data_IF_381498943531
#
_entry.id   IF_381498943531
#
_cell.length_a   1.000
_cell.length_b   1.000
_cell.length_c   1.000
_cell.angle_alpha   90.00
_cell.angle_beta   90.00
_cell.angle_gamma   90.00
#
_symmetry.space_group_name_H-M   'P 1'
#
loop_
_entity.id
_entity.type
_entity.pdbx_description
1 polymer ?
#
# COMPACT_ATOMS: atom_id res chain seq x y z
N UNK A 1 -8.36 8.43 -28.35
CA UNK A 1 -8.18 7.01 -28.06
C UNK A 1 -7.19 6.66 -27.67
N UNK A 2 -6.25 7.02 -27.26
CA UNK A 2 -5.01 6.76 -26.67
C UNK A 2 -4.76 5.91 -25.53
N UNK A 3 -4.52 4.49 -25.99
CA UNK A 3 -3.59 3.48 -25.57
C UNK A 3 -3.16 4.02 -24.67
N UNK A 4 -3.15 4.81 -23.29
CA UNK A 4 -2.39 5.20 -22.13
C UNK A 4 -1.81 3.62 -21.65
N UNK A 5 -0.49 3.46 -21.77
CA UNK A 5 -0.44 2.37 -21.31
C UNK A 5 -0.43 2.70 -19.79
N UNK A 6 -1.29 2.05 -18.82
CA UNK A 6 -1.70 1.88 -17.42
C UNK A 6 -0.17 1.48 -16.76
N UNK A 7 0.49 2.53 -16.73
CA UNK A 7 2.04 2.44 -16.28
C UNK A 7 2.27 1.85 -14.69
N UNK A 8 0.75 2.20 -13.84
CA UNK A 8 0.45 1.91 -12.69
C UNK A 8 0.48 0.35 -12.67
N UNK A 9 -0.91 -0.17 -13.47
CA UNK A 9 -0.69 -1.75 -13.91
C UNK A 9 0.63 -2.22 -14.33
N UNK A 10 1.58 -1.81 -15.15
CA UNK A 10 2.92 -2.46 -15.83
C UNK A 10 3.98 -2.35 -14.44
N UNK A 11 3.57 -1.50 -13.40
CA UNK A 11 4.66 -1.80 -12.43
C UNK A 11 3.88 -3.05 -11.27
N UNK A 12 2.63 -2.81 -10.99
CA UNK A 12 2.13 -4.10 -10.20
C UNK A 12 2.61 -5.01 -10.64
N UNK A 13 2.17 -5.52 -12.31
CA UNK A 13 2.67 -6.80 -12.53
C UNK A 13 3.82 -7.06 -12.79
N UNK A 14 4.89 -6.24 -12.83
CA UNK A 14 6.00 -6.19 -12.81
C UNK A 14 6.82 -6.68 -11.70
N UNK A 15 6.23 -6.36 -10.16
CA UNK A 15 6.36 -6.78 -9.09
C UNK A 15 5.99 -7.59 -8.64
N UNK A 16 4.96 -8.27 -9.29
CA UNK A 16 4.41 -9.28 -8.44
C UNK A 16 5.55 -10.60 -9.60
N UNK A 17 5.98 -10.31 -10.85
CA UNK A 17 6.39 -11.25 -11.27
C UNK A 17 8.14 -11.03 -10.96
N UNK A 18 8.08 -10.67 -10.08
CA UNK A 18 9.85 -10.35 -9.35
C UNK A 18 9.41 -11.47 -8.01
N UNK A 19 8.75 -10.80 -7.20
CA UNK A 19 8.15 -11.67 -5.76
C UNK A 19 7.94 -12.99 -6.42
N UNK A 20 7.17 -13.19 -7.77
CA UNK A 20 7.43 -14.60 -7.97
C UNK A 20 8.51 -15.34 -8.23
N UNK A 21 9.23 -14.71 -9.32
CA UNK A 21 11.00 -15.03 -9.45
C UNK A 21 11.66 -15.28 -8.29
N UNK A 22 11.84 -14.15 -7.48
CA UNK A 22 12.36 -14.45 -6.29
C UNK A 22 12.23 -15.97 -5.31
N UNK A 23 10.91 -16.00 -5.26
CA UNK A 23 10.52 -17.07 -4.56
C UNK A 23 10.12 -18.43 -4.67
N UNK A 24 10.22 -18.47 -5.98
CA UNK A 24 10.15 -19.78 -6.79
C UNK A 24 11.69 -19.75 -7.14
N UNK A 25 12.12 -19.43 -7.74
CA UNK A 25 13.45 -19.60 -8.30
C UNK A 25 14.75 -19.87 -6.64
N UNK A 26 13.87 -19.44 -5.28
CA UNK A 26 15.28 -19.70 -4.44
C UNK A 26 14.45 -20.99 -3.61
N UNK A 27 13.53 -21.07 -3.97
CA UNK A 27 12.57 -23.06 -3.59
C UNK A 27 13.41 -23.78 -4.40
N UNK A 28 13.47 -23.71 -5.84
CA UNK A 28 13.89 -24.81 -7.05
C UNK A 28 15.34 -25.06 -7.23
N UNK A 29 16.21 -24.06 -6.84
CA UNK A 29 17.71 -23.95 -6.68
C UNK A 29 18.57 -23.79 -5.38
N UNK A 30 17.56 -23.60 -4.52
CA UNK A 30 18.54 -23.14 -3.31
C UNK A 30 18.04 -24.38 -2.29
N UNK A 31 16.60 -24.50 -2.03
CA UNK A 31 16.07 -25.42 -0.41
C UNK A 31 15.78 -26.57 -1.18
N UNK A 32 15.40 -26.84 -3.18
CA UNK A 32 14.90 -28.07 -3.16
C UNK A 32 16.39 -28.96 -2.90
N UNK A 33 17.54 -28.85 -3.75
CA UNK A 33 19.19 -29.19 -3.09
C UNK A 33 19.81 -29.49 -1.96
N UNK A 34 19.42 -28.34 -1.21
CA UNK A 34 19.74 -28.14 0.22
C UNK A 34 18.98 -29.53 1.22
N UNK A 35 17.72 -29.60 1.19
CA UNK A 35 16.38 -30.09 1.95
C UNK A 35 16.49 -31.48 1.94
N UNK A 36 17.44 -32.01 0.36
CA UNK A 36 17.18 -33.58 0.04
C UNK A 36 15.61 -33.60 -0.54
N UNK A 37 15.13 -32.92 -1.22
CA UNK A 37 14.08 -33.25 -1.96
C UNK A 37 12.87 -33.80 -1.40
N UNK A 38 12.49 -34.84 -1.17
CA UNK A 38 11.07 -35.71 -0.72
C UNK A 38 10.97 -35.79 0.49
N UNK A 39 11.31 -35.31 1.86
CA UNK A 39 11.50 -35.91 2.61
C UNK A 39 10.40 -34.70 3.60
N UNK A 40 10.08 -35.20 4.59
CA UNK A 40 8.55 -34.81 5.46
C UNK A 40 9.10 -33.49 6.08
N UNK A 41 10.53 -33.31 5.85
CA UNK A 41 10.77 -31.92 6.70
C UNK A 41 10.96 -30.76 5.69
N UNK A 42 11.28 -31.10 4.24
CA UNK A 42 11.10 -30.43 3.34
C UNK A 42 9.96 -29.62 2.90
N UNK A 43 9.15 -30.92 3.01
CA UNK A 43 7.23 -30.19 2.59
C UNK A 43 6.68 -29.16 4.38
N UNK A 44 7.23 -29.36 5.27
CA UNK A 44 7.34 -28.57 6.67
C UNK A 44 7.66 -26.94 6.33
N UNK A 45 9.29 -27.17 5.74
CA UNK A 45 9.84 -26.00 5.58
C UNK A 45 8.77 -25.14 4.47
N UNK A 46 8.95 -26.10 3.25
CA UNK A 46 8.37 -25.39 2.28
C UNK A 46 6.97 -24.81 1.89
N UNK A 47 6.22 -25.71 3.10
CA UNK A 47 4.65 -25.60 3.22
C UNK A 47 4.66 -23.72 4.09
N UNK A 48 5.62 -23.87 5.43
CA UNK A 48 5.55 -22.41 5.72
C UNK A 48 6.15 -21.26 4.46
N UNK A 49 6.92 -21.84 3.84
CA UNK A 49 7.73 -20.64 3.17
C UNK A 49 6.75 -20.19 2.18
N UNK A 50 5.86 -21.39 1.92
CA UNK A 50 4.48 -20.79 0.60
C UNK A 50 3.34 -20.33 1.49
N UNK A 51 2.87 -20.12 2.34
CA UNK A 51 1.84 -19.41 2.98
C UNK A 51 2.47 -18.23 3.54
N UNK A 52 3.92 -18.04 3.99
CA UNK A 52 4.33 -16.69 3.92
C UNK A 52 4.35 -15.93 3.00
N UNK A 53 4.61 -16.78 1.30
CA UNK A 53 5.06 -16.01 0.31
C UNK A 53 3.53 -15.65 -0.09
N UNK A 54 2.48 -16.83 -0.24
CA UNK A 54 0.68 -16.43 0.09
C UNK A 54 0.27 -14.70 0.54
N UNK A 55 0.89 -15.08 1.96
CA UNK A 55 0.97 -13.65 2.81
C UNK A 55 1.45 -12.69 2.29
N UNK A 56 2.77 -12.36 1.52
CA UNK A 56 2.89 -11.18 0.90
C UNK A 56 2.25 -10.96 -0.32
N UNK A 57 1.50 -11.92 -1.10
CA UNK A 57 1.33 -11.40 -2.04
C UNK A 57 -0.11 -10.88 -1.57
N UNK A 58 -0.90 -11.33 -0.89
CA UNK A 58 -2.09 -11.02 -0.22
C UNK A 58 -2.13 -9.39 0.08
N UNK A 59 -0.53 -9.45 0.93
CA UNK A 59 -1.16 -7.72 1.21
C UNK A 59 -0.02 -6.75 0.10
N UNK A 60 0.36 -7.28 -0.60
CA UNK A 60 0.76 -6.39 -1.73
C UNK A 60 -0.12 -6.42 -2.39
N UNK A 61 -1.18 -7.23 -3.04
CA UNK A 61 -2.46 -6.85 -3.71
C UNK A 61 -3.25 -5.74 -2.84
N UNK A 62 -3.14 -5.89 -1.42
CA UNK A 62 -4.28 -4.86 -0.60
C UNK A 62 -3.56 -3.53 -0.80
N UNK A 63 -2.32 -3.58 -0.38
CA UNK A 63 -1.70 -2.06 -0.90
C UNK A 63 -2.08 -1.59 -2.03
N UNK A 64 -1.89 -2.14 -3.33
CA UNK A 64 -1.70 -1.81 -4.74
C UNK A 64 -3.61 -1.75 -5.31
N UNK A 65 -4.40 -2.16 -4.87
CA UNK A 65 -5.87 -1.70 -5.16
C UNK A 65 -6.91 -1.44 -4.00
N UNK A 66 -6.53 -0.93 -2.76
CA UNK A 66 -6.94 -0.42 -1.61
C UNK A 66 -7.12 1.23 -2.15
N UNK A 67 -8.26 2.12 -2.31
CA UNK A 67 -8.59 2.99 -2.30
C UNK A 67 -7.98 4.22 -1.57
N UNK A 68 -7.08 4.81 -2.04
CA UNK A 68 -6.69 6.13 -0.91
C UNK A 68 -7.90 6.81 0.24
N UNK A 69 -7.53 7.03 1.06
CA UNK A 69 -8.80 7.63 2.29
C UNK A 69 -9.51 8.82 1.51
N UNK A 70 -10.81 9.01 2.44
CA UNK A 70 -11.30 10.58 1.68
C UNK A 70 -11.31 11.36 2.94
N UNK A 71 -11.52 12.64 2.69
CA UNK A 71 -12.28 13.62 3.98
C UNK A 71 -13.74 13.50 3.82
N UNK A 72 -14.12 13.43 5.31
CA UNK A 72 -15.88 13.38 4.84
C UNK A 72 -16.08 14.66 4.81
N UNK A 73 -17.55 14.34 4.05
CA UNK A 73 -18.52 15.48 3.48
C UNK A 73 -18.77 16.53 4.64
N UNK A 74 -18.34 18.11 4.13
CA UNK A 74 -18.37 18.95 5.36
C UNK A 74 -17.81 18.78 6.74
N UNK A 75 -17.15 18.24 6.33
CA UNK A 75 -15.69 17.88 7.54
C UNK A 75 -15.13 19.56 7.79
N UNK A 76 -15.40 20.16 9.05
CA UNK A 76 -15.38 21.53 9.33
C UNK A 76 -14.51 20.93 10.88
N UNK A 77 -13.47 21.87 11.26
CA UNK A 77 -12.58 22.16 11.97
C UNK A 77 -13.45 22.35 13.64
N UNK A 78 -13.74 21.87 14.61
CA UNK A 78 -14.59 21.46 15.77
C UNK A 78 -14.73 22.99 16.49
N UNK A 79 -15.38 23.96 16.67
CA UNK A 79 -15.91 24.83 17.23
C UNK A 79 -15.55 25.16 18.64
N UNK A 80 -14.66 25.59 18.91
CA UNK A 80 -14.09 26.12 20.76
C UNK A 80 -13.21 24.39 21.23
N UNK A 81 -11.90 24.99 21.73
CA UNK A 81 -11.77 24.20 22.86
C UNK A 81 -10.81 22.95 22.82
N UNK A 82 -11.23 22.05 21.93
CA UNK A 82 -10.30 20.78 22.02
C UNK A 82 -9.19 20.83 20.27
N UNK A 83 -8.52 20.80 21.70
CA UNK A 83 -7.13 20.55 21.13
C UNK A 83 -7.05 19.21 19.75
N UNK A 84 -8.12 18.90 18.93
CA UNK A 84 -8.22 17.80 18.10
C UNK A 84 -7.58 18.29 16.38
N UNK A 85 -7.41 18.84 16.10
CA UNK A 85 -7.21 19.52 15.18
C UNK A 85 -5.81 20.25 14.79
N UNK A 86 -5.03 19.75 13.33
CA UNK A 86 -3.95 20.21 13.15
C UNK A 86 -3.55 21.39 12.98
N UNK A 87 -3.54 22.46 13.30
CA UNK A 87 -3.24 23.92 13.21
C UNK A 87 -2.12 24.16 12.17
N UNK A 88 -1.74 24.60 11.15
CA UNK A 88 -0.59 25.25 11.16
C UNK A 88 0.31 26.02 12.22
N UNK A 89 1.84 25.99 12.21
CA UNK A 89 2.76 26.37 13.36
C UNK A 89 2.92 28.31 12.95
N UNK A 90 2.49 28.81 11.76
CA UNK A 90 2.69 30.04 11.67
C UNK A 90 1.79 31.07 11.69
N UNK A 91 0.37 30.37 11.36
CA UNK A 91 -0.77 31.14 11.31
C UNK A 91 -1.96 30.66 12.23
N UNK A 92 -1.30 29.52 13.15
CA UNK A 92 -2.48 29.52 13.80
C UNK A 92 -3.93 29.27 13.78
N UNK A 93 -3.54 28.53 12.39
CA UNK A 93 -5.50 28.25 11.29
C UNK A 93 -5.42 27.01 10.95
N UNK A 94 -6.48 26.61 11.05
CA UNK A 94 -6.76 25.35 10.64
C UNK A 94 -6.43 25.26 9.03
N UNK A 95 -5.89 23.91 9.00
CA UNK A 95 -5.20 23.76 7.47
C UNK A 95 -6.42 23.74 6.34
N UNK A 96 -5.79 24.09 5.48
CA UNK A 96 -7.08 24.17 4.01
C UNK A 96 -6.52 23.32 2.88
N UNK A 97 -7.24 22.97 1.98
CA UNK A 97 -6.75 22.67 0.49
C UNK A 97 -7.18 23.47 -0.22
N UNK A 98 -6.41 24.09 -1.15
CA UNK A 98 -7.52 25.19 -2.07
C UNK A 98 -7.52 24.24 -3.51
N UNK A 99 -7.26 23.35 -3.78
CA UNK A 99 -6.76 22.65 -4.39
C UNK A 99 -8.59 21.95 -4.58
N UNK A 100 -9.10 20.84 -3.71
CA UNK A 100 -9.81 20.64 -2.95
C UNK A 100 -11.31 21.32 -2.18
N UNK A 101 -11.28 22.82 -2.06
CA UNK A 101 -11.64 24.08 -1.47
C UNK A 101 -12.42 23.59 -0.16
N UNK A 102 -11.58 22.39 0.58
CA UNK A 102 -12.06 22.18 2.20
C UNK A 102 -10.85 22.07 3.41
N UNK A 103 -11.08 22.26 4.06
CA UNK A 103 -10.51 22.22 5.58
C UNK A 103 -9.87 20.75 5.45
N UNK A 104 -8.51 20.70 6.26
CA UNK A 104 -7.65 18.96 6.20
C UNK A 104 -8.04 18.36 7.46
N UNK A 105 -8.67 17.55 7.69
CA UNK A 105 -8.31 16.50 9.16
C UNK A 105 -7.05 16.74 9.86
N UNK A 106 -6.81 16.05 10.71
CA UNK A 106 -5.62 15.50 11.54
C UNK A 106 -4.82 14.76 9.94
N UNK A 107 -3.40 14.47 10.09
CA UNK A 107 -2.53 13.55 9.50
C UNK A 107 -3.12 13.65 7.74
N UNK A 108 -4.12 14.54 7.41
CA UNK A 108 -4.19 14.57 5.86
C UNK A 108 -3.65 15.26 4.78
N UNK A 109 -2.91 14.64 3.79
CA UNK A 109 -2.73 15.53 3.16
C UNK A 109 -3.27 15.74 1.56
N UNK A 110 -2.91 16.69 0.59
CA UNK A 110 -3.41 16.28 -0.47
C UNK A 110 -2.45 15.93 -1.56
N UNK A 111 -3.10 14.40 -2.01
CA UNK A 111 -2.43 13.85 -2.92
C UNK A 111 -2.11 14.60 -4.60
N UNK A 112 -1.57 14.83 -5.03
CA UNK A 112 -1.83 15.51 -6.49
C UNK A 112 -2.30 14.36 -7.67
N UNK A 113 -1.72 13.50 -7.37
CA UNK A 113 -1.60 12.07 -8.15
C UNK A 113 -3.10 11.22 -8.06
N UNK A 114 -3.66 11.95 -6.92
CA UNK A 114 -5.19 10.62 -6.70
C UNK A 114 -6.35 12.05 -6.25
N UNK A 115 -6.05 12.58 -7.19
CA UNK A 115 -6.84 14.74 -6.89
C UNK A 115 -7.76 14.21 -5.59
N UNK A 116 -6.82 14.29 -4.47
CA UNK A 116 -8.36 14.05 -3.60
C UNK A 116 -7.20 14.40 -2.26
N UNK A 117 -7.66 14.75 -1.20
CA UNK A 117 -7.22 15.25 0.29
C UNK A 117 -7.52 13.91 0.94
#
# INVERSE_FOLDING_TARGET
MDAEFDVGRLYVWTVSLLIGFIGYSSQIFVFWSYLGGFTLRTFAVLGIFNVLLHLLYYNYYLAATRSPGHVPLGWEPPRAGANVYELKRDTLKPRYCRLCKGFKPPRTHHCSDCDRC
#
